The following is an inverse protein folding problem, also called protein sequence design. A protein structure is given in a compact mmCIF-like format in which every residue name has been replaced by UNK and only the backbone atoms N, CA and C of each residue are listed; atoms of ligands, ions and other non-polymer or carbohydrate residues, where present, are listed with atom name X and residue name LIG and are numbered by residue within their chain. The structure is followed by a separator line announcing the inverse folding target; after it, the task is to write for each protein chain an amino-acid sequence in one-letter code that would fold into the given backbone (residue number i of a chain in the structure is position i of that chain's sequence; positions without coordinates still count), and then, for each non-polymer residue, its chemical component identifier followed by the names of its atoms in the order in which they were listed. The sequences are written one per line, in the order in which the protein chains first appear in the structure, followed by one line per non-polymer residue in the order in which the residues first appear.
data_IF_603548672349
#
_entry.id   IF_603548672349
#
_cell.length_a   1.000
_cell.length_b   1.000
_cell.length_c   1.000
_cell.angle_alpha   90.00
_cell.angle_beta   90.00
_cell.angle_gamma   90.00
#
_symmetry.space_group_name_H-M   'P 1'
#
loop_
_entity.id
_entity.type
_entity.pdbx_description
1 polymer ?
#
# COMPACT_ATOMS: atom_id res chain seq x y z
N UNK A 1 -40.20 51.48 -8.96
CA UNK A 1 -40.54 50.27 -7.96
C UNK A 1 -39.95 49.13 -8.71
N UNK A 2 -40.58 48.83 -10.01
CA UNK A 2 -40.30 47.53 -10.38
C UNK A 2 -38.37 47.36 -11.18
N UNK A 3 -37.94 48.13 -10.76
CA UNK A 3 -36.12 47.91 -11.29
C UNK A 3 -35.30 47.39 -9.98
N UNK A 4 -35.68 48.04 -8.88
CA UNK A 4 -35.00 47.73 -7.91
C UNK A 4 -35.21 46.40 -7.50
N UNK A 5 -36.11 45.68 -7.95
CA UNK A 5 -36.67 44.24 -7.69
C UNK A 5 -35.78 43.28 -8.47
N UNK A 6 -35.47 43.55 -9.75
CA UNK A 6 -34.46 43.16 -10.56
C UNK A 6 -32.95 42.92 -10.11
N UNK A 7 -32.35 44.25 -9.94
CA UNK A 7 -31.26 44.42 -9.19
C UNK A 7 -31.01 43.22 -7.69
N UNK A 8 -32.28 43.39 -7.24
CA UNK A 8 -31.64 42.48 -5.88
C UNK A 8 -31.61 41.13 -5.87
N UNK A 9 -32.42 40.36 -7.05
CA UNK A 9 -32.63 38.98 -7.70
C UNK A 9 -31.11 38.79 -7.95
N UNK A 10 -30.24 39.23 -9.12
CA UNK A 10 -29.52 38.92 -9.48
C UNK A 10 -27.73 39.42 -8.66
N UNK A 11 -28.15 39.93 -7.74
CA UNK A 11 -26.78 40.30 -6.64
C UNK A 11 -27.19 38.77 -5.72
N UNK A 12 -28.24 38.14 -5.24
CA UNK A 12 -28.27 37.19 -4.62
C UNK A 12 -27.64 35.94 -5.36
N UNK A 13 -28.04 35.80 -6.59
CA UNK A 13 -27.55 34.81 -7.57
C UNK A 13 -26.04 34.86 -7.90
N UNK A 14 -25.32 36.00 -7.60
CA UNK A 14 -24.22 35.89 -7.37
C UNK A 14 -23.42 35.21 -5.94
N UNK A 15 -23.87 35.43 -5.18
CA UNK A 15 -23.71 34.67 -3.83
C UNK A 15 -23.11 33.20 -3.42
N UNK A 16 -24.17 32.27 -4.22
CA UNK A 16 -24.21 30.87 -4.33
C UNK A 16 -23.26 30.22 -5.04
N UNK A 17 -22.23 30.90 -6.02
CA UNK A 17 -21.43 30.43 -6.61
C UNK A 17 -20.02 30.12 -5.90
N UNK A 18 -20.31 30.48 -4.88
CA UNK A 18 -18.88 30.54 -3.84
C UNK A 18 -18.70 29.30 -2.97
N UNK A 19 -19.42 28.83 -2.51
CA UNK A 19 -19.18 27.31 -1.75
C UNK A 19 -18.71 26.15 -2.16
N UNK A 20 -18.45 26.01 -3.20
CA UNK A 20 -17.78 24.72 -3.42
C UNK A 20 -16.33 24.53 -3.67
N UNK A 21 -15.65 25.00 -3.15
CA UNK A 21 -14.11 25.02 -3.49
C UNK A 21 -13.38 24.09 -1.85
N UNK A 22 -14.53 23.65 -0.81
CA UNK A 22 -14.09 23.44 0.27
C UNK A 22 -13.60 21.76 0.63
N UNK A 23 -14.27 20.77 0.00
CA UNK A 23 -13.66 19.83 -0.51
C UNK A 23 -12.38 19.48 -1.10
N UNK A 24 -11.50 19.54 -1.97
CA UNK A 24 -11.19 19.48 -3.19
C UNK A 24 -9.62 20.21 -2.41
N UNK A 25 -9.72 21.48 -1.92
CA UNK A 25 -8.44 22.03 -1.31
C UNK A 25 -8.30 20.88 0.25
N UNK A 26 -9.23 20.24 0.98
CA UNK A 26 -9.30 19.68 2.18
C UNK A 26 -8.28 18.38 1.65
N UNK A 27 -8.48 17.53 0.49
CA UNK A 27 -8.05 16.34 -0.34
C UNK A 27 -6.86 16.58 -0.59
N UNK A 28 -6.72 17.60 -1.23
CA UNK A 28 -5.09 18.12 -2.11
C UNK A 28 -4.56 18.29 -0.31
N UNK A 29 -4.66 18.73 0.68
CA UNK A 29 -3.76 18.52 1.84
C UNK A 29 -3.59 17.56 2.53
N UNK A 30 -4.62 17.09 2.16
CA UNK A 30 -4.42 15.37 2.85
C UNK A 30 -3.25 14.52 2.18
N UNK A 31 -3.25 14.93 0.89
CA UNK A 31 -2.25 14.22 -0.47
C UNK A 31 -0.91 14.48 0.37
N UNK A 32 -0.50 16.36 0.56
CA UNK A 32 0.54 17.04 0.90
C UNK A 32 1.19 16.00 1.94
N UNK A 33 0.30 15.91 3.72
CA UNK A 33 0.29 15.39 4.48
C UNK A 33 0.77 14.06 4.43
N UNK A 34 0.06 12.98 4.00
CA UNK A 34 0.83 11.92 3.54
C UNK A 34 1.90 11.75 3.07
N UNK A 35 2.51 12.97 1.58
CA UNK A 35 3.78 12.74 1.27
C UNK A 35 4.75 13.36 2.24
N UNK A 36 4.43 14.14 3.14
CA UNK A 36 5.33 14.69 4.05
C UNK A 36 5.80 13.53 5.32
N UNK A 37 4.49 12.64 5.37
CA UNK A 37 4.67 11.86 6.49
C UNK A 37 5.69 10.45 6.40
N UNK A 38 5.36 10.28 4.63
CA UNK A 38 6.09 9.22 4.15
C UNK A 38 7.65 9.86 3.61
N UNK A 39 8.10 11.10 3.68
CA UNK A 39 8.99 11.86 3.61
C UNK A 39 10.05 11.49 4.66
N UNK A 40 9.38 12.18 5.55
CA UNK A 40 9.45 12.19 7.15
C UNK A 40 10.11 11.09 7.44
N UNK A 41 9.32 9.59 7.46
CA UNK A 41 9.75 8.42 7.65
C UNK A 41 10.89 7.68 6.65
N UNK A 42 11.15 8.15 5.67
CA UNK A 42 12.31 7.43 5.00
C UNK A 42 13.67 8.16 5.57
N UNK A 43 13.27 9.53 5.70
CA UNK A 43 14.59 10.55 6.25
C UNK A 43 14.68 9.98 7.75
N UNK A 44 13.81 9.42 9.03
CA UNK A 44 14.34 8.92 9.96
C UNK A 44 14.77 7.32 10.08
N UNK A 45 14.38 6.96 9.57
CA UNK A 45 14.77 5.87 9.09
C UNK A 45 16.47 5.55 8.30
N UNK A 46 16.72 6.53 7.77
CA UNK A 46 17.71 6.40 6.72
C UNK A 46 17.55 5.46 5.50
N UNK A 47 16.26 5.52 5.21
CA UNK A 47 16.12 4.99 4.14
C UNK A 47 16.79 5.41 2.43
N UNK A 48 16.93 4.52 2.03
CA UNK A 48 17.51 4.78 0.89
C UNK A 48 16.47 4.20 -0.69
N UNK A 49 16.46 5.17 -1.47
CA UNK A 49 15.40 4.68 -2.65
C UNK A 49 15.86 4.57 -3.88
N UNK A 50 15.21 3.96 -4.64
CA UNK A 50 15.84 3.52 -6.03
C UNK A 50 14.19 3.24 -6.98
N UNK A 51 14.40 3.64 -8.34
CA UNK A 51 14.03 3.48 -9.43
C UNK A 51 14.20 2.22 -10.40
N UNK A 52 15.18 1.82 -9.77
CA UNK A 52 15.83 0.39 -10.67
C UNK A 52 15.45 -0.85 -9.52
N UNK A 53 14.73 -1.94 -9.97
CA UNK A 53 14.02 -3.03 -8.99
C UNK A 53 15.70 -3.84 -8.78
N UNK A 54 16.16 -3.56 -6.90
CA UNK A 54 17.38 -4.24 -6.67
C UNK A 54 17.24 -6.01 -6.87
N UNK A 55 18.89 -6.60 -7.42
CA UNK A 55 18.76 -7.70 -6.92
C UNK A 55 18.74 -8.20 -5.70
N UNK A 56 18.15 -9.74 -5.55
CA UNK A 56 17.84 -10.28 -3.64
C UNK A 56 19.36 -9.95 -2.77
N UNK A 57 20.37 -10.07 -3.57
CA UNK A 57 21.81 -9.78 -3.14
C UNK A 57 22.35 -8.39 -2.54
N UNK A 58 21.67 -7.41 -3.54
CA UNK A 58 21.82 -5.78 -3.04
C UNK A 58 20.76 -5.71 -2.11
N UNK A 59 19.46 -6.05 -1.89
CA UNK A 59 18.93 -5.77 -0.94
C UNK A 59 19.05 -6.70 0.35
N UNK A 60 19.62 -7.62 0.55
CA UNK A 60 20.47 -8.30 1.86
C UNK A 60 21.59 -7.82 2.11
N UNK A 61 22.33 -6.92 0.76
CA UNK A 61 23.77 -6.00 1.48
C UNK A 61 23.57 -4.72 1.86
N UNK A 62 22.26 -3.83 1.67
CA UNK A 62 22.30 -2.96 2.03
C UNK A 62 20.40 -2.90 3.03
N UNK A 63 20.10 -3.10 4.27
CA UNK A 63 19.01 -2.90 4.78
C UNK A 63 18.68 -1.97 4.66
N UNK A 64 18.88 -1.05 4.33
CA UNK A 64 17.90 0.20 3.90
C UNK A 64 17.39 0.97 2.68
N UNK A 65 17.74 -0.02 1.70
CA UNK A 65 17.88 0.10 0.33
C UNK A 65 16.54 -0.11 -0.15
N UNK A 66 15.32 0.80 -0.65
CA UNK A 66 13.79 0.16 -1.07
C UNK A 66 13.61 0.50 -2.69
N UNK A 67 13.01 -0.56 -3.10
CA UNK A 67 12.44 -0.23 -4.49
C UNK A 67 11.63 0.40 -4.58
N UNK A 68 11.29 1.64 -4.94
CA UNK A 68 9.94 2.89 -5.31
C UNK A 68 9.64 2.29 -6.57
N UNK A 69 8.47 1.92 -6.83
CA UNK A 69 7.46 1.27 -7.77
C UNK A 69 6.70 2.00 -8.46
N UNK A 70 6.70 2.62 -9.68
CA UNK A 70 5.29 3.56 -10.41
C UNK A 70 4.42 3.58 -9.95
N UNK A 71 3.52 2.57 -9.11
CA UNK A 71 2.34 2.60 -8.52
C UNK A 71 2.42 3.61 -7.23
N UNK A 72 3.95 3.87 -6.56
CA UNK A 72 4.04 4.40 -5.45
C UNK A 72 4.69 3.65 -4.10
N UNK A 73 4.67 2.20 -4.52
CA UNK A 73 4.85 1.05 -3.38
C UNK A 73 6.66 1.45 -2.92
N UNK A 74 6.88 1.39 -1.60
CA UNK A 74 8.31 1.35 -1.31
C UNK A 74 8.72 0.09 -1.07
N UNK A 75 9.20 -0.90 -1.57
CA UNK A 75 9.54 -2.28 -1.41
C UNK A 75 10.79 -2.84 -0.85
N UNK A 76 10.64 -3.44 0.02
CA UNK A 76 11.84 -4.22 0.03
C UNK A 76 12.30 -5.39 0.55
N UNK A 77 12.71 -6.69 -0.09
CA UNK A 77 13.05 -8.13 0.67
C UNK A 77 13.86 -7.88 1.70
N UNK A 78 13.25 -8.36 2.59
CA UNK A 78 14.06 -8.70 3.90
C UNK A 78 14.45 -10.05 3.95
N UNK A 79 13.71 -11.37 3.23
CA UNK A 79 13.99 -12.81 3.80
C UNK A 79 13.32 -13.30 2.61
N UNK A 80 14.15 -13.91 1.09
CA UNK A 80 14.05 -14.49 0.18
C UNK A 80 12.82 -15.81 0.57
N UNK A 81 12.63 -16.05 -0.70
CA UNK A 81 12.11 -17.47 -0.19
C UNK A 81 12.75 -18.74 -0.30
N UNK A 82 12.75 -19.69 0.66
CA UNK A 82 13.89 -20.91 0.63
C UNK A 82 13.47 -21.79 -0.31
N UNK A 83 12.45 -21.65 -1.08
CA UNK A 83 12.04 -23.00 -2.28
C UNK A 83 12.98 -22.40 -3.56
N UNK A 84 12.62 -24.09 -3.40
CA UNK A 84 13.60 -23.85 -5.40
C UNK A 84 12.86 -22.93 -6.43
N UNK A 85 13.45 -23.03 -7.50
CA UNK A 85 13.05 -22.01 -8.55
C UNK A 85 11.46 -22.44 -8.93
N UNK A 86 11.64 -23.60 -9.45
CA UNK A 86 10.44 -24.27 -9.92
C UNK A 86 9.51 -23.95 -9.34
N UNK A 87 9.40 -23.53 -8.02
CA UNK A 87 8.22 -23.85 -6.85
C UNK A 87 7.70 -21.88 -6.48
N UNK A 88 8.40 -20.83 -7.42
CA UNK A 88 8.00 -19.44 -7.45
C UNK A 88 7.03 -19.23 -8.66
N UNK A 89 6.52 -18.05 -8.09
CA UNK A 89 5.88 -17.34 -8.60
C UNK A 89 6.11 -16.54 -9.95
N UNK A 90 5.17 -17.58 -10.77
CA UNK A 90 5.47 -16.97 -12.51
C UNK A 90 4.77 -16.09 -13.11
N UNK A 91 4.60 -15.35 -14.31
CA UNK A 91 3.63 -14.68 -14.82
C UNK A 91 2.45 -15.54 -15.39
N UNK A 92 1.62 -15.29 -14.98
CA UNK A 92 0.23 -15.97 -15.26
C UNK A 92 -0.05 -17.03 -14.48
N UNK A 93 0.65 -17.21 -12.96
CA UNK A 93 0.30 -17.96 -11.99
C UNK A 93 -1.12 -17.87 -11.76
N UNK A 94 -1.98 -18.90 -11.03
CA UNK A 94 -3.12 -17.90 -10.49
C UNK A 94 -2.99 -19.01 -8.99
N UNK A 95 -2.86 -18.31 -8.04
CA UNK A 95 -2.52 -19.13 -6.43
C UNK A 95 -3.19 -18.40 -5.88
N UNK A 96 -3.60 -19.05 -4.48
CA UNK A 96 -4.06 -18.77 -3.24
C UNK A 96 -3.05 -18.33 -2.28
N UNK A 97 -2.84 -16.92 -2.03
CA UNK A 97 -1.82 -16.14 -1.38
C UNK A 97 -2.67 -16.11 0.11
N UNK A 98 -1.95 -16.67 1.11
CA UNK A 98 -1.74 -16.35 2.63
C UNK A 98 -1.28 -15.30 3.02
N UNK A 99 -1.38 -14.28 3.35
CA UNK A 99 -0.15 -13.12 3.86
C UNK A 99 -0.77 -13.05 5.59
N UNK A 100 0.33 -12.76 6.34
CA UNK A 100 0.40 -12.13 7.52
C UNK A 100 1.44 -11.36 7.72
N UNK A 101 1.15 -10.14 8.48
CA UNK A 101 1.82 -9.00 8.85
C UNK A 101 1.70 -8.38 10.06
N UNK A 102 2.03 -7.90 10.25
CA UNK A 102 2.68 -5.90 11.18
C UNK A 102 2.10 -5.03 10.73
N UNK A 103 1.38 -4.31 10.93
CA UNK A 103 1.09 -3.04 10.34
C UNK A 103 1.57 -1.95 11.08
N UNK A 104 2.10 -0.86 10.74
CA UNK A 104 2.23 0.72 11.67
C UNK A 104 2.24 1.54 10.75
N UNK A 105 1.73 2.98 11.82
CA UNK A 105 1.69 4.44 11.54
C UNK A 105 2.97 4.63 11.17
N UNK A 106 2.93 5.71 10.42
CA UNK A 106 4.17 6.14 9.70
C UNK A 106 5.05 7.23 10.87
N UNK A 107 4.21 7.54 11.98
CA UNK A 107 5.08 8.58 12.41
C UNK A 107 6.33 8.21 13.53
N UNK A 108 6.60 9.47 14.58
CA UNK A 108 7.73 9.26 15.12
C UNK A 108 7.43 8.39 16.64
N UNK A 109 6.44 7.93 16.92
CA UNK A 109 6.08 6.70 17.78
C UNK A 109 4.81 6.01 17.52
N UNK A 110 4.99 5.05 16.57
CA UNK A 110 4.01 4.13 15.37
C UNK A 110 3.57 3.35 16.21
N UNK A 111 2.02 3.40 16.07
CA UNK A 111 0.94 2.65 16.67
C UNK A 111 0.97 1.21 15.90
N UNK A 112 0.81 -0.14 16.52
CA UNK A 112 1.05 -1.41 15.96
C UNK A 112 0.11 -1.99 15.75
N UNK A 113 0.19 -2.76 14.87
CA UNK A 113 -1.18 -3.84 14.48
C UNK A 113 -0.70 -4.94 14.55
N UNK A 114 -0.62 -6.08 15.53
CA UNK A 114 -0.05 -7.82 14.83
C UNK A 114 -1.08 -8.51 14.53
N UNK A 115 -1.10 -8.72 12.60
CA UNK A 115 -2.28 -9.39 12.33
C UNK A 115 -1.22 -10.84 11.75
N UNK A 116 -0.08 -11.08 12.76
CA UNK A 116 0.63 -12.73 12.44
C UNK A 116 0.23 -13.64 12.91
N UNK A 117 -0.64 -13.23 14.52
CA UNK A 117 -0.75 -14.26 15.90
C UNK A 117 -1.94 -14.88 15.30
N UNK A 118 -1.96 -16.14 15.15
CA UNK A 118 -3.29 -16.83 15.32
C UNK A 118 -4.45 -16.43 15.85
N UNK A 119 -4.15 -16.09 17.17
CA UNK A 119 -4.93 -15.54 18.17
C UNK A 119 -5.90 -14.18 17.99
N UNK A 120 -5.23 -14.25 16.88
CA UNK A 120 -5.88 -12.55 16.44
C UNK A 120 -6.59 -12.48 14.81
N UNK A 121 -5.62 -13.97 14.38
CA UNK A 121 -6.27 -13.83 12.76
C UNK A 121 -5.85 -14.95 12.10
N UNK A 122 -6.47 -16.59 12.98
CA UNK A 122 -6.57 -17.91 13.08
C UNK A 122 -6.05 -18.36 11.24
N UNK A 123 -6.72 -17.54 10.22
CA UNK A 123 -6.57 -18.41 9.11
C UNK A 123 -4.98 -17.27 8.45
N UNK A 124 -4.89 -16.24 8.82
CA UNK A 124 -4.32 -14.88 8.17
C UNK A 124 -5.11 -14.80 6.86
N UNK A 125 -4.82 -13.58 6.30
CA UNK A 125 -5.48 -13.26 4.94
C UNK A 125 -5.11 -13.55 3.41
N UNK A 126 -5.90 -14.41 2.89
CA UNK A 126 -6.15 -15.26 1.93
C UNK A 126 -6.44 -14.20 0.58
N UNK A 127 -6.42 -13.92 -0.31
CA UNK A 127 -6.67 -13.81 -1.67
C UNK A 127 -5.85 -14.13 -2.93
N UNK A 128 -6.73 -14.15 -4.11
CA UNK A 128 -5.73 -14.80 -5.26
C UNK A 128 -4.62 -13.99 -6.33
N UNK A 129 -4.07 -14.41 -5.99
CA UNK A 129 -2.48 -14.20 -7.15
C UNK A 129 -3.18 -14.59 -8.57
N UNK A 130 -3.29 -13.23 -9.41
CA UNK A 130 -3.28 -13.64 -10.85
C UNK A 130 -4.29 -13.49 -11.58
N UNK A 131 -5.61 -12.90 -10.50
CA UNK A 131 -6.74 -12.74 -11.10
C UNK A 131 -7.74 -11.77 -10.36
N UNK A 132 -8.99 -11.44 -10.18
CA UNK A 132 -9.55 -10.70 -9.31
C UNK A 132 -9.41 -10.98 -8.01
N UNK A 133 -8.81 -10.26 -7.89
CA UNK A 133 -8.31 -9.95 -5.82
C UNK A 133 -8.53 -9.00 -5.10
N UNK A 134 -9.59 -9.48 -3.96
CA UNK A 134 -9.49 -8.61 -2.53
C UNK A 134 -9.03 -8.29 -1.71
N UNK A 135 -7.82 -8.33 -2.01
CA UNK A 135 -6.78 -7.75 -1.52
C UNK A 135 -5.86 -6.22 -2.04
N UNK A 136 -5.28 -5.55 -1.30
CA UNK A 136 -4.58 -4.01 -1.43
C UNK A 136 -3.90 -4.33 -2.62
N UNK A 137 -3.62 -3.60 -3.93
CA UNK A 137 -2.83 -3.16 -4.36
C UNK A 137 -1.84 -3.86 -4.43
N UNK A 138 -1.31 -2.43 -3.38
CA UNK A 138 0.19 -3.40 -2.98
C UNK A 138 0.90 -4.18 -2.62
N UNK A 139 -0.48 -5.17 -2.00
CA UNK A 139 -0.11 -6.59 -1.56
C UNK A 139 0.37 -7.40 -2.61
N UNK A 140 -0.80 -7.00 -3.62
CA UNK A 140 -0.63 -8.39 -4.71
C UNK A 140 0.48 -7.81 -5.45
N UNK A 141 1.29 -6.61 -5.53
CA UNK A 141 2.10 -5.85 -6.13
C UNK A 141 3.25 -6.92 -5.94
N UNK A 142 3.36 -6.57 -4.65
CA UNK A 142 4.19 -6.95 -3.15
C UNK A 142 4.90 -8.42 -3.87
N UNK A 143 3.56 -9.26 -3.84
CA UNK A 143 3.67 -10.76 -3.88
C UNK A 143 4.48 -11.05 -5.31
N UNK A 144 4.11 -10.74 -6.23
CA UNK A 144 4.72 -10.70 -7.78
C UNK A 144 6.45 -10.16 -7.63
N UNK A 145 7.06 -9.42 -6.53
CA UNK A 145 8.39 -9.33 -6.13
C UNK A 145 8.91 -10.06 -5.33
N UNK A 146 8.61 -10.78 -4.42
CA UNK A 146 8.78 -11.56 -3.51
C UNK A 146 8.77 -13.35 -3.80
N UNK A 147 8.34 -13.50 -5.21
CA UNK A 147 8.21 -14.76 -5.94
C UNK A 147 8.10 -16.02 -5.30
N UNK A 148 8.17 -15.86 -3.79
CA UNK A 148 8.36 -17.43 -3.29
C UNK A 148 7.29 -17.50 -1.86
N UNK A 149 7.61 -18.64 -1.54
CA UNK A 149 6.32 -19.08 -0.20
C UNK A 149 7.28 -19.08 0.97
N UNK A 150 7.23 -18.28 2.15
CA UNK A 150 8.05 -18.03 3.09
C UNK A 150 9.00 -16.67 2.59
N UNK A 151 8.44 -16.04 2.07
CA UNK A 151 9.72 -14.63 1.63
C UNK A 151 9.15 -13.41 2.96
N UNK A 152 9.54 -12.60 3.41
CA UNK A 152 9.48 -11.74 4.05
C UNK A 152 9.67 -10.22 3.40
N UNK A 153 8.84 -9.51 3.26
CA UNK A 153 9.08 -7.61 2.70
C UNK A 153 8.66 -7.19 3.44
N UNK A 154 9.46 -6.19 3.74
CA UNK A 154 9.26 -4.94 3.84
C UNK A 154 8.54 -3.51 3.20
N UNK A 155 7.55 -2.89 3.37
CA UNK A 155 6.65 -2.13 2.76
C UNK A 155 6.16 -0.80 3.30
N UNK A 156 6.10 0.29 2.63
CA UNK A 156 5.23 1.62 2.51
C UNK A 156 4.81 1.96 1.63
N UNK A 157 3.26 2.00 1.94
CA UNK A 157 2.35 1.53 1.38
C UNK A 157 1.51 3.23 1.48
N UNK A 158 1.47 4.06 0.34
CA UNK A 158 0.64 5.26 0.13
C UNK A 158 -1.05 4.91 0.41
N UNK A 159 -1.92 5.07 0.69
CA UNK A 159 -3.16 5.23 1.00
C UNK A 159 -4.08 4.97 -0.76
N UNK A 160 -3.67 5.09 -1.58
CA UNK A 160 -4.46 4.78 -3.13
C UNK A 160 -3.90 3.35 -3.13
N UNK A 161 -3.17 2.77 -2.90
CA UNK A 161 -2.96 1.68 -3.29
C UNK A 161 -3.29 0.49 -1.97
N UNK A 162 -3.48 1.24 -0.92
CA UNK A 162 -3.86 -0.17 0.87
C UNK A 162 -5.17 -0.10 0.60
N UNK A 163 -5.68 -1.02 2.09
CA UNK A 163 -6.70 -1.68 2.56
C UNK A 163 -7.87 -0.36 2.29
N UNK A 164 -7.71 0.89 1.90
CA UNK A 164 -8.47 1.87 1.98
C UNK A 164 -8.35 3.39 1.77
N UNK A 165 -8.41 2.78 0.44
CA UNK A 165 -8.43 4.08 -0.62
C UNK A 165 -8.44 5.53 -0.50
N UNK A 166 -9.84 5.54 0.51
CA UNK A 166 -10.09 6.47 0.75
C UNK A 166 -9.98 7.42 2.14
N UNK A 167 -9.22 7.05 3.04
CA UNK A 167 -8.62 7.49 3.77
C UNK A 167 -6.91 7.80 3.89
N UNK A 168 -6.71 9.34 3.72
CA UNK A 168 -5.36 9.61 3.54
C UNK A 168 -4.03 8.90 4.44
N UNK A 169 -3.68 8.15 4.16
CA UNK A 169 -2.83 8.03 5.34
C UNK A 169 -2.00 6.77 4.85
N UNK A 170 -0.90 6.94 4.73
CA UNK A 170 -0.03 6.46 4.74
C UNK A 170 0.11 4.78 5.79
N UNK A 171 0.82 3.36 5.59
CA UNK A 171 0.99 2.77 6.74
C UNK A 171 2.34 2.06 6.02
N UNK A 172 2.84 1.17 6.92
CA UNK A 172 4.19 0.44 6.73
C UNK A 172 3.81 -0.92 7.12
N UNK A 173 3.98 -1.94 6.49
CA UNK A 173 4.32 -3.55 6.46
C UNK A 173 5.06 -4.27 6.75
N UNK A 174 5.21 -4.77 7.81
CA UNK A 174 6.16 -6.20 7.53
C UNK A 174 5.26 -6.94 7.19
N UNK A 175 6.11 -7.87 5.83
CA UNK A 175 4.57 -9.07 5.38
C UNK A 175 5.68 -10.25 5.04
N UNK A 176 4.87 -11.15 5.29
CA UNK A 176 5.20 -12.69 4.95
C UNK A 176 4.12 -13.60 4.02
N UNK A 177 4.76 -14.16 2.94
CA UNK A 177 3.50 -14.98 2.45
C UNK A 177 3.66 -16.22 2.14
N UNK A 178 2.75 -17.08 2.16
CA UNK A 178 2.42 -18.42 1.54
C UNK A 178 1.55 -18.25 0.87
N UNK A 179 1.99 -19.38 -0.37
CA UNK A 179 1.20 -19.71 -1.23
C UNK A 179 0.77 -21.09 -1.39
N UNK A 180 -0.12 -21.78 -2.04
CA UNK A 180 -0.99 -23.10 -2.10
C UNK A 180 -1.28 -22.83 -3.92
N UNK A 181 -0.86 -23.76 -4.77
CA UNK A 181 -1.41 -24.09 -5.66
C UNK A 181 -2.32 -24.70 -6.41
N UNK A 182 -3.24 -23.77 -7.14
CA UNK A 182 -4.86 -24.97 -7.65
C UNK A 182 -4.66 -26.47 -7.15
N UNK A 183 -3.84 -26.65 -7.99
CA UNK A 183 -3.59 -28.23 -7.39
C UNK A 183 -3.36 -29.08 -6.67
N UNK A 184 -3.06 -28.25 -5.53
CA UNK A 184 -3.29 -28.68 -4.12
C UNK A 184 -4.50 -29.08 -3.22
N UNK A 185 -5.16 -28.05 -3.79
CA UNK A 185 -6.54 -27.80 -3.09
C UNK A 185 -7.57 -29.07 -3.37
N UNK A 186 -7.33 -29.66 -4.65
CA UNK A 186 -8.13 -30.92 -4.83
C UNK A 186 -8.01 -31.84 -4.55
N UNK A 187 -6.49 -32.14 -3.52
CA UNK A 187 -7.04 -33.67 -3.32
C UNK A 187 -7.26 -33.57 -1.35
#
# INVERSE_FOLDING_TARGET
MKNFLWFSLIGLSFLVTFSSCGDANTYAKEIERERALINDFIRRQGIETTRRMPTESEFLANPNLFYHSESGLFYRLEQPTNRPLSDTIQPGDRLLITARWIQYTLSARPDTMDFRSPQVFPGGFSFQFGGQSNAPHAFVEAVGYMRGSGARARLIVPHRIGFNPTIVTPYGFDLEIQFRRDEEISQ
#
